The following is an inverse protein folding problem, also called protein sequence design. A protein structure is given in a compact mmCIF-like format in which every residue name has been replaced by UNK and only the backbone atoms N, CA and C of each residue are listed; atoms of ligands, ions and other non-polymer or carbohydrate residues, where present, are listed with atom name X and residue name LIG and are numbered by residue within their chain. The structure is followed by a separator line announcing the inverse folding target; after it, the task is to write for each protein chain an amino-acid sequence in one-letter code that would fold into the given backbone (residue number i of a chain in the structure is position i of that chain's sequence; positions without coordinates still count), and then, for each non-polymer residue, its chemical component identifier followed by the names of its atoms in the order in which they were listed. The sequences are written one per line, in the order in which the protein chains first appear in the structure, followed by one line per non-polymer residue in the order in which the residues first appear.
data_IF_326234659566
#
_entry.id   IF_326234659566
#
_cell.length_a   1.000
_cell.length_b   1.000
_cell.length_c   1.000
_cell.angle_alpha   90.00
_cell.angle_beta   90.00
_cell.angle_gamma   90.00
#
_symmetry.space_group_name_H-M   'P 1'
#
loop_
_entity.id
_entity.type
_entity.pdbx_description
1 polymer ?
#
# COMPACT_ATOMS: atom_id res chain seq x y z
N UNK A 1 -20.93 14.75 10.32
CA UNK A 1 -20.52 12.55 10.08
C UNK A 1 -20.74 12.37 11.24
N UNK A 2 -21.03 11.58 11.23
CA UNK A 2 -21.58 10.34 12.15
C UNK A 2 -20.11 9.63 12.48
N UNK A 3 -19.97 9.21 13.85
CA UNK A 3 -18.40 8.02 13.92
C UNK A 3 -18.42 7.31 13.00
N UNK A 4 -19.70 6.63 13.05
CA UNK A 4 -19.85 5.92 12.43
C UNK A 4 -19.73 5.51 10.83
N UNK A 5 -19.67 6.42 10.74
CA UNK A 5 -19.71 6.52 9.05
C UNK A 5 -18.33 6.92 8.68
N UNK A 6 -17.31 7.68 9.94
CA UNK A 6 -16.60 7.85 9.81
C UNK A 6 -15.19 6.69 9.69
N UNK A 7 -15.63 5.65 10.68
CA UNK A 7 -14.99 4.49 11.06
C UNK A 7 -15.29 3.29 9.43
N UNK A 8 -16.57 3.76 9.25
CA UNK A 8 -16.60 2.51 8.38
C UNK A 8 -15.92 2.70 6.82
N UNK A 9 -16.11 3.78 6.74
CA UNK A 9 -14.98 4.73 5.18
C UNK A 9 -13.45 4.52 5.22
N UNK A 10 -13.18 4.32 6.82
CA UNK A 10 -11.44 4.47 7.50
C UNK A 10 -10.96 2.63 6.91
N UNK A 11 -12.17 1.81 7.43
CA UNK A 11 -12.36 0.50 7.29
C UNK A 11 -12.15 -0.09 5.79
N UNK A 12 -13.62 0.69 4.92
CA UNK A 12 -13.46 -0.08 3.13
C UNK A 12 -12.62 0.70 2.73
N UNK A 13 -11.87 1.95 2.91
CA UNK A 13 -10.64 2.60 2.07
C UNK A 13 -9.28 1.70 2.50
N UNK A 14 -9.40 1.16 3.63
CA UNK A 14 -8.21 1.03 4.39
C UNK A 14 -8.29 -0.85 3.41
N UNK A 15 -9.04 -1.47 3.71
CA UNK A 15 -9.44 -2.84 2.74
C UNK A 15 -8.89 -2.60 1.48
N UNK A 16 -9.68 -1.62 0.68
CA UNK A 16 -9.22 -1.35 -0.63
C UNK A 16 -7.89 -1.21 -0.71
N UNK A 17 -7.19 -0.05 -0.35
CA UNK A 17 -5.50 -0.08 -0.59
C UNK A 17 -4.74 -1.11 -0.45
N UNK A 18 -5.23 -2.35 0.79
CA UNK A 18 -4.16 -3.34 1.37
C UNK A 18 -4.68 -4.11 0.34
N UNK A 19 -6.04 -4.57 -0.44
CA UNK A 19 -6.14 -5.51 -1.78
C UNK A 19 -5.60 -5.15 -3.23
N UNK A 20 -5.71 -3.62 -3.43
CA UNK A 20 -4.93 -3.31 -4.10
C UNK A 20 -3.36 -3.33 -4.45
N UNK A 21 -3.02 -3.24 -3.12
CA UNK A 21 -1.33 -3.12 -3.02
C UNK A 21 -0.79 -4.64 -3.38
N UNK A 22 -1.80 -5.55 -2.93
CA UNK A 22 -1.53 -7.11 -2.63
C UNK A 22 -1.47 -7.53 -4.27
N UNK A 23 -2.90 -7.15 -4.66
CA UNK A 23 -2.79 -7.38 -6.66
C UNK A 23 -1.34 -6.92 -7.58
N UNK A 24 -0.96 -5.75 -7.09
CA UNK A 24 -0.08 -4.92 -7.41
C UNK A 24 1.45 -5.89 -7.07
N UNK A 25 1.39 -7.16 -6.30
CA UNK A 25 2.42 -7.92 -6.19
C UNK A 25 2.42 -8.97 -7.26
N UNK A 26 0.86 -9.91 -7.27
CA UNK A 26 1.26 -10.75 -8.04
C UNK A 26 -0.03 -10.58 -9.59
N UNK A 27 0.37 -8.96 -9.96
CA UNK A 27 0.41 -8.89 -11.20
C UNK A 27 1.43 -9.23 -11.88
N UNK A 28 1.19 -10.15 -13.16
CA UNK A 28 2.43 -10.50 -14.16
C UNK A 28 2.90 -9.34 -14.91
N UNK A 29 1.99 -8.20 -15.49
CA UNK A 29 2.32 -7.66 -16.26
C UNK A 29 2.35 -6.00 -15.67
N UNK A 30 3.70 -5.31 -15.72
CA UNK A 30 4.26 -4.40 -15.65
C UNK A 30 3.29 -3.45 -15.44
N UNK A 31 2.92 -2.87 -16.50
CA UNK A 31 2.12 -1.94 -17.17
C UNK A 31 0.49 -2.05 -15.95
N UNK A 32 -0.09 -3.44 -15.93
CA UNK A 32 -1.25 -3.26 -15.10
C UNK A 32 -0.85 -3.23 -13.63
N UNK A 33 0.34 -3.91 -12.99
CA UNK A 33 1.11 -3.69 -11.85
C UNK A 33 0.90 -2.36 -11.50
N UNK A 34 1.61 -1.42 -12.07
CA UNK A 34 1.63 0.03 -12.05
C UNK A 34 0.34 0.75 -11.94
N UNK A 35 -0.27 0.46 -12.84
CA UNK A 35 -2.11 0.84 -12.34
C UNK A 35 -2.51 0.68 -11.28
N UNK A 36 -2.19 -0.70 -10.62
CA UNK A 36 -3.02 -0.88 -9.76
C UNK A 36 -2.24 -0.29 -8.26
N UNK A 37 -1.15 0.01 -8.77
CA UNK A 37 -0.12 0.76 -7.49
C UNK A 37 -0.68 2.32 -7.52
N UNK A 38 -1.36 2.86 -8.71
CA UNK A 38 -1.72 4.16 -8.79
C UNK A 38 -2.78 4.48 -8.49
N UNK A 39 -3.87 2.96 -8.26
CA UNK A 39 -5.73 2.93 -7.19
C UNK A 39 -4.92 2.85 -5.95
N UNK A 40 -3.90 2.01 -5.73
CA UNK A 40 -3.99 1.73 -4.16
C UNK A 40 -3.35 3.43 -4.09
N UNK A 41 -2.85 4.10 -3.61
CA UNK A 41 -2.56 5.51 -3.86
C UNK A 41 -3.42 6.20 -3.36
N UNK A 42 -4.45 6.12 -4.39
CA UNK A 42 -5.64 6.87 -4.49
C UNK A 42 -6.83 6.75 -3.27
N UNK A 43 -6.75 5.02 -3.13
CA UNK A 43 -7.20 4.52 -1.80
C UNK A 43 -6.80 5.49 -0.61
N UNK A 44 -5.38 5.53 -0.77
CA UNK A 44 -4.28 5.62 0.41
C UNK A 44 -4.70 7.18 0.74
N UNK A 45 -5.02 7.93 -0.25
CA UNK A 45 -5.40 8.97 0.14
C UNK A 45 -6.44 9.44 0.38
N UNK A 46 -7.78 8.60 0.19
CA UNK A 46 -9.09 8.90 0.63
C UNK A 46 -9.19 8.36 2.24
N UNK A 47 -8.60 7.41 2.46
CA UNK A 47 -8.20 7.23 4.04
C UNK A 47 -7.52 8.28 4.60
N UNK A 48 -5.91 9.28 4.14
CA UNK A 48 -6.06 10.53 4.67
C UNK A 48 -6.71 11.23 4.74
N UNK A 49 -7.78 11.59 3.91
CA UNK A 49 -9.25 12.54 3.55
C UNK A 49 -10.13 11.98 4.95
N UNK A 50 -10.22 10.94 4.93
CA UNK A 50 -11.26 10.19 6.12
C UNK A 50 -10.50 11.16 7.96
N UNK A 51 -9.43 10.72 7.80
CA UNK A 51 -8.82 11.00 9.35
C UNK A 51 -8.37 12.61 9.44
N UNK A 52 -8.97 13.38 8.38
CA UNK A 52 -8.79 14.67 8.60
C UNK A 52 -7.72 15.34 8.01
N UNK A 53 -6.50 14.24 7.48
CA UNK A 53 -5.42 15.27 6.66
C UNK A 53 -5.54 15.02 5.09
N UNK A 54 -6.26 16.40 5.32
CA UNK A 54 -7.04 16.56 3.92
C UNK A 54 -5.84 17.45 2.99
N UNK A 55 -4.82 18.29 3.45
CA UNK A 55 -3.55 18.33 2.85
C UNK A 55 -2.78 17.69 2.11
N UNK A 56 -2.36 16.87 3.03
CA UNK A 56 -1.67 14.98 2.88
C UNK A 56 -2.50 14.15 1.59
N UNK A 57 -3.96 14.34 2.08
CA UNK A 57 -4.46 13.20 0.93
C UNK A 57 -4.47 13.98 -0.60
N UNK A 58 -5.26 15.32 -0.68
CA UNK A 58 -4.60 15.89 -1.96
C UNK A 58 -3.32 15.90 -2.89
N UNK A 59 -2.07 16.13 -1.51
CA UNK A 59 -0.92 15.77 -2.28
C UNK A 59 -0.03 14.66 -2.38
N UNK A 60 -0.78 13.42 -1.72
CA UNK A 60 -0.77 11.83 -2.02
C UNK A 60 -1.44 11.47 -3.49
N UNK A 61 -2.46 12.33 -4.17
CA UNK A 61 -2.98 12.15 -5.28
C UNK A 61 -2.37 13.03 -5.88
N UNK A 62 -1.62 14.00 -6.18
CA UNK A 62 -1.41 14.86 -7.00
C UNK A 62 0.33 14.34 -7.30
N UNK A 63 1.06 14.22 -6.03
CA UNK A 63 2.18 13.89 -6.78
C UNK A 63 2.68 12.82 -6.89
N UNK A 64 2.20 11.79 -6.10
CA UNK A 64 2.16 10.48 -5.85
C UNK A 64 1.55 9.42 -7.01
N UNK A 65 0.45 9.69 -6.91
CA UNK A 65 -0.45 8.56 -7.94
C UNK A 65 -0.23 9.26 -9.37
N UNK A 66 -0.20 10.88 -9.36
CA UNK A 66 -0.40 11.58 -10.64
C UNK A 66 0.90 12.18 -10.88
N UNK A 67 2.16 12.40 -10.38
CA UNK A 67 3.37 12.87 -11.23
C UNK A 67 4.15 11.70 -11.30
N UNK A 68 4.79 10.73 -9.99
CA UNK A 68 5.27 9.73 -10.25
C UNK A 68 5.43 8.43 -11.06
N UNK A 69 3.42 7.98 -10.57
CA UNK A 69 3.45 7.10 -10.84
C UNK A 69 2.65 7.40 -12.64
N UNK A 70 2.70 8.28 -13.19
CA UNK A 70 2.33 8.57 -14.27
C UNK A 70 4.22 8.21 -14.95
N UNK A 71 5.04 8.93 -14.48
CA UNK A 71 6.48 9.12 -14.79
C UNK A 71 7.10 7.66 -14.85
N UNK A 72 6.59 7.13 -13.71
CA UNK A 72 7.45 5.33 -13.53
C UNK A 72 6.77 4.25 -14.42
N UNK A 73 5.14 4.64 -14.99
CA UNK A 73 4.58 4.04 -16.04
C UNK A 73 4.83 4.11 -17.72
N UNK A 74 5.32 5.44 -17.73
CA UNK A 74 6.08 5.64 -19.24
C UNK A 74 7.10 5.32 -19.36
N UNK A 75 8.12 5.66 -17.93
CA UNK A 75 9.57 4.36 -17.95
C UNK A 75 9.03 2.69 -18.20
N UNK A 76 8.44 2.55 -17.65
CA UNK A 76 8.14 0.88 -17.93
C UNK A 76 7.80 0.62 -19.23
N UNK A 77 6.47 1.28 -19.93
CA UNK A 77 6.27 1.65 -21.35
C UNK A 77 7.22 1.81 -22.45
N UNK A 78 8.54 2.43 -22.11
CA UNK A 78 9.74 2.44 -23.10
C UNK A 78 10.62 1.28 -22.59
N UNK A 79 10.62 0.81 -21.47
CA UNK A 79 11.84 0.09 -21.28
C UNK A 79 11.25 -1.51 -22.25
N UNK A 80 10.53 -2.09 -22.58
CA UNK A 80 9.60 -2.80 -22.55
C UNK A 80 10.25 -4.20 -21.82
N UNK A 81 9.90 -3.94 -20.62
CA UNK A 81 10.14 -4.81 -19.85
C UNK A 81 9.19 -6.36 -20.12
N UNK A 82 10.25 -7.41 -20.49
CA UNK A 82 9.84 -9.06 -20.22
C UNK A 82 8.60 -9.49 -19.03
N UNK A 83 7.84 -9.70 -19.64
CA UNK A 83 7.52 -10.55 -18.43
C UNK A 83 7.96 -11.78 -17.71
N UNK A 84 8.30 -11.44 -16.63
CA UNK A 84 9.14 -12.47 -15.82
C UNK A 84 8.16 -13.74 -15.65
N UNK A 85 8.93 -15.10 -15.54
CA UNK A 85 8.10 -16.23 -15.18
C UNK A 85 7.50 -15.75 -13.92
N UNK A 86 6.97 -16.71 -13.37
CA UNK A 86 5.90 -16.50 -12.04
C UNK A 86 7.13 -16.01 -10.86
N UNK A 87 6.65 -15.23 -9.82
CA UNK A 87 7.51 -15.23 -8.64
C UNK A 87 7.62 -16.21 -7.99
N UNK A 88 6.63 -17.24 -7.82
CA UNK A 88 6.40 -18.55 -7.30
C UNK A 88 7.18 -19.71 -7.90
N UNK A 89 8.00 -19.62 -8.70
CA UNK A 89 8.69 -20.70 -10.06
C UNK A 89 9.75 -21.21 -8.61
N UNK A 90 9.86 -20.50 -7.79
CA UNK A 90 11.27 -20.99 -7.02
C UNK A 90 11.12 -21.01 -5.19
N UNK A 91 10.29 -21.99 -4.81
CA UNK A 91 10.10 -22.18 -3.58
C UNK A 91 10.95 -22.00 -2.12
N UNK A 92 12.13 -22.23 -2.54
CA UNK A 92 12.81 -21.27 -1.62
C UNK A 92 13.25 -19.88 -1.78
N UNK A 93 12.77 -18.60 -2.68
CA UNK A 93 13.08 -17.92 -2.75
C UNK A 93 11.89 -17.42 -1.92
N UNK A 94 10.60 -17.79 -2.22
CA UNK A 94 9.01 -17.64 -1.34
C UNK A 94 9.31 -17.87 -0.08
N UNK A 95 10.05 -18.34 0.45
CA UNK A 95 10.17 -19.43 1.59
C UNK A 95 10.40 -18.31 2.26
N UNK A 96 12.05 -17.82 2.20
CA UNK A 96 12.69 -16.25 2.48
C UNK A 96 11.85 -15.19 2.50
N UNK A 97 11.30 -14.95 1.56
CA UNK A 97 10.09 -13.69 1.34
C UNK A 97 9.45 -13.75 2.62
N UNK A 98 8.49 -14.80 3.01
CA UNK A 98 7.62 -14.90 3.50
C UNK A 98 8.42 -14.89 5.07
N UNK A 99 9.68 -15.71 5.01
CA UNK A 99 10.12 -15.12 7.01
C UNK A 99 10.58 -14.09 6.72
N UNK A 100 10.98 -13.41 6.04
CA UNK A 100 11.55 -11.98 5.82
C UNK A 100 9.87 -10.73 6.30
N UNK A 101 9.16 -10.97 5.90
CA UNK A 101 7.76 -10.72 5.70
C UNK A 101 7.37 -10.73 7.04
N UNK A 102 7.48 -12.09 7.71
CA UNK A 102 6.78 -12.67 8.93
C UNK A 102 7.31 -11.80 10.28
N UNK A 103 8.61 -11.62 9.93
CA UNK A 103 9.97 -10.70 10.92
C UNK A 103 9.86 -9.54 11.14
N UNK A 104 9.16 -8.43 9.52
CA UNK A 104 9.00 -7.70 9.94
C UNK A 104 7.67 -6.85 10.20
N UNK A 105 6.45 -7.86 10.10
CA UNK A 105 5.52 -7.49 10.83
C UNK A 105 5.09 -8.11 12.06
N UNK A 106 5.90 -8.98 12.69
CA UNK A 106 6.33 -9.30 13.97
C UNK A 106 7.00 -7.95 14.86
N UNK A 107 8.19 -6.83 14.09
CA UNK A 107 8.74 -5.98 14.63
C UNK A 107 7.45 -4.85 14.46
N UNK A 108 7.28 -4.56 13.16
CA UNK A 108 6.16 -3.33 13.50
C UNK A 108 5.02 -3.61 14.57
N UNK A 109 4.13 -4.86 14.79
CA UNK A 109 3.21 -5.58 15.99
C UNK A 109 3.87 -4.94 17.47
N UNK A 110 5.21 -5.45 17.33
CA UNK A 110 6.22 -5.16 19.06
C UNK A 110 6.25 -3.99 19.13
N UNK A 111 6.38 -2.97 17.87
CA UNK A 111 6.81 -1.50 18.37
C UNK A 111 5.48 -0.88 18.47
N UNK A 112 4.36 -1.51 17.57
CA UNK A 112 2.88 -0.44 17.93
C UNK A 112 1.92 -0.80 19.18
N UNK A 113 2.61 -1.68 19.68
CA UNK A 113 2.41 -2.51 21.01
C UNK A 113 3.29 -1.35 22.15
N UNK A 114 3.98 -1.81 22.20
CA UNK A 114 5.12 -0.95 23.06
C UNK A 114 4.70 0.25 22.88
N UNK A 115 4.63 1.07 21.43
CA UNK A 115 3.80 2.47 21.83
C UNK A 115 2.29 2.69 22.57
N UNK A 116 1.61 2.00 22.29
CA UNK A 116 0.34 2.29 22.72
C UNK A 116 0.38 2.12 24.16
N UNK A 117 1.01 1.28 24.83
CA UNK A 117 1.15 1.06 26.19
C UNK A 117 1.80 1.96 26.69
N UNK A 118 3.05 2.80 26.33
CA UNK A 118 3.70 3.54 26.57
C UNK A 118 3.00 4.96 26.51
N UNK A 119 1.62 5.08 25.70
CA UNK A 119 0.86 6.71 25.32
C UNK A 119 -0.07 6.09 26.74
N UNK A 120 -0.37 5.23 26.88
CA UNK A 120 -1.51 4.90 28.29
C UNK A 120 -1.13 5.40 29.45
N UNK A 121 0.26 4.69 29.80
CA UNK A 121 0.69 5.07 30.62
C UNK A 121 0.77 6.41 31.24
N UNK A 122 0.93 7.32 30.08
CA UNK A 122 1.23 8.66 29.82
C UNK A 122 0.28 9.69 30.27
N UNK A 123 -1.36 8.97 30.38
CA UNK A 123 -2.79 9.41 30.61
C UNK A 123 -2.98 8.69 31.84
#
# INVERSE_FOLDING_TARGET
MNIFASDILFYVFGALAVVLSLMVVFMRNPVSSAMMMALSFGATAAVMIGLGAHFLGILQILVYAGAIMVLFAFIIMLLNVKQETSPFSRPFSVAIGVIIACLFLGQLIGCLLYTSDAADDLI
#
